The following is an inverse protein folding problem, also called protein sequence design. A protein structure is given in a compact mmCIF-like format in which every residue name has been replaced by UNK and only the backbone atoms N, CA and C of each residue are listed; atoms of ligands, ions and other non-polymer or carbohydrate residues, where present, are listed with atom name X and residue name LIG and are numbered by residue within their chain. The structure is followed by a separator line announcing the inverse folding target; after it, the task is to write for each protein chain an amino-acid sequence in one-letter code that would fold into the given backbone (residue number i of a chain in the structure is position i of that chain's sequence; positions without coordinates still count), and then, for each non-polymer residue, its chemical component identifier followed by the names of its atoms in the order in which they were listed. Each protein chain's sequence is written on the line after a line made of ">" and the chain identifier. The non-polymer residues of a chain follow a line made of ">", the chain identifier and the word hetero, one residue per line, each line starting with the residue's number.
data_IF_696047623915
#
_entry.id   IF_696047623915
#
_cell.length_a   1.000
_cell.length_b   1.000
_cell.length_c   1.000
_cell.angle_alpha   90.00
_cell.angle_beta   90.00
_cell.angle_gamma   90.00
#
_symmetry.space_group_name_H-M   'P 1'
#
loop_
_entity.id
_entity.type
_entity.pdbx_description
1 polymer ?
#
# COMPACT_ATOMS: atom_id res chain seq x y z
N UNK A 1 -45.23 -11.74 3.30
CA UNK A 1 -46.04 -10.75 2.41
C UNK A 1 -45.45 -8.94 3.85
N UNK A 2 -44.32 -9.05 2.64
CA UNK A 2 -43.79 -7.38 3.66
C UNK A 2 -44.66 -6.16 2.90
N UNK A 3 -44.95 -4.99 3.81
CA UNK A 3 -45.58 -4.30 2.97
C UNK A 3 -44.74 -2.88 2.10
N UNK A 4 -44.85 -2.53 1.00
CA UNK A 4 -44.23 -1.82 -0.08
C UNK A 4 -44.30 -0.26 0.71
N UNK A 5 -42.65 -0.15 0.48
CA UNK A 5 -42.22 1.29 0.76
C UNK A 5 -42.43 2.41 -0.33
N UNK A 6 -43.40 3.21 -0.54
CA UNK A 6 -43.71 3.84 -1.40
C UNK A 6 -44.54 5.19 -0.54
N UNK A 7 -43.81 5.55 0.44
CA UNK A 7 -43.81 7.04 0.60
C UNK A 7 -43.13 7.46 1.69
N UNK A 8 -41.47 7.82 1.98
CA UNK A 8 -40.90 8.93 2.49
C UNK A 8 -40.78 9.51 1.63
N UNK A 9 -40.77 10.85 1.27
CA UNK A 9 -40.63 11.67 0.22
C UNK A 9 -39.70 12.30 1.28
N UNK A 10 -38.39 12.28 0.17
CA UNK A 10 -37.58 13.47 0.03
C UNK A 10 -37.34 14.84 1.38
N UNK A 11 -36.20 14.70 2.14
CA UNK A 11 -35.40 15.69 2.51
C UNK A 11 -33.92 15.29 3.20
N UNK A 12 -33.32 15.23 2.34
CA UNK A 12 -31.67 15.49 2.54
C UNK A 12 -30.76 14.71 1.93
N UNK A 13 -30.62 16.15 0.95
CA UNK A 13 -29.43 15.64 -0.08
C UNK A 13 -28.10 15.41 0.61
N UNK A 14 -28.05 14.36 0.45
CA UNK A 14 -26.36 13.47 0.70
C UNK A 14 -25.42 14.82 -0.62
N UNK A 15 -24.75 15.57 -0.39
CA UNK A 15 -24.58 16.41 -1.70
C UNK A 15 -23.85 15.24 -2.56
N UNK A 16 -23.83 15.09 -3.66
CA UNK A 16 -23.61 14.75 -4.87
C UNK A 16 -22.11 14.67 -4.17
N UNK A 17 -21.27 12.97 -4.19
CA UNK A 17 -20.10 13.39 -4.01
C UNK A 17 -19.04 13.93 -5.30
N UNK A 18 -18.44 14.80 -4.75
CA UNK A 18 -18.11 15.99 -6.16
C UNK A 18 -17.37 15.20 -7.48
N UNK A 19 -17.84 14.99 -7.97
CA UNK A 19 -17.50 14.32 -9.32
C UNK A 19 -15.48 13.85 -9.32
N UNK A 20 -14.87 13.30 -9.21
CA UNK A 20 -13.30 13.35 -9.34
C UNK A 20 -12.84 14.31 -10.20
N UNK A 21 -12.55 14.94 -9.89
CA UNK A 21 -11.77 16.54 -10.13
C UNK A 21 -10.56 15.56 -10.45
N UNK A 22 -10.90 15.10 -11.81
CA UNK A 22 -9.28 14.19 -12.37
C UNK A 22 -8.10 15.12 -11.96
N UNK A 23 -6.73 14.00 -11.21
CA UNK A 23 -5.91 15.15 -10.41
C UNK A 23 -4.67 15.59 -11.31
N UNK A 24 -4.95 17.04 -11.46
CA UNK A 24 -3.99 17.81 -11.78
C UNK A 24 -2.43 17.96 -11.30
N UNK A 25 -2.54 17.09 -10.45
CA UNK A 25 -1.45 16.85 -9.34
C UNK A 25 -0.11 16.39 -10.25
N UNK A 26 1.30 17.15 -9.75
CA UNK A 26 2.21 17.34 -11.06
C UNK A 26 2.58 15.47 -10.68
N UNK A 27 3.00 14.89 -11.77
CA UNK A 27 3.74 13.34 -11.86
C UNK A 27 4.98 13.96 -10.40
N UNK A 28 4.45 12.23 -9.60
CA UNK A 28 5.72 12.50 -8.47
C UNK A 28 4.90 12.68 -7.43
N UNK A 29 3.40 13.26 -7.14
CA UNK A 29 2.56 13.66 -6.69
C UNK A 29 2.36 12.52 -5.40
N UNK A 30 2.44 12.55 -4.13
CA UNK A 30 1.82 11.75 -3.24
C UNK A 30 0.14 11.44 -2.61
N UNK A 31 -0.49 10.49 -2.75
CA UNK A 31 -2.40 10.26 -2.49
C UNK A 31 -1.88 9.65 -0.85
N UNK A 32 -2.43 10.59 0.02
CA UNK A 32 -3.19 9.73 1.92
C UNK A 32 -4.39 9.09 1.67
N UNK A 33 -4.73 7.96 1.82
CA UNK A 33 -5.46 7.70 1.59
C UNK A 33 -5.78 6.61 3.42
N UNK A 34 -6.53 7.07 3.82
CA UNK A 34 -7.42 7.18 5.15
C UNK A 34 -8.29 5.59 5.61
N UNK A 35 -7.97 4.87 4.90
CA UNK A 35 -8.45 3.69 4.96
C UNK A 35 -7.58 2.46 5.62
N UNK A 36 -7.48 2.16 6.92
CA UNK A 36 -6.94 0.48 7.00
C UNK A 36 -6.69 -0.74 6.26
N UNK A 37 -5.78 -0.85 5.74
CA UNK A 37 -5.40 -1.89 5.17
C UNK A 37 -4.50 -2.74 5.43
N UNK A 38 -4.22 -4.25 5.31
CA UNK A 38 -2.99 -4.88 4.94
C UNK A 38 -1.93 -4.33 3.78
N UNK A 39 -0.98 -4.65 3.76
CA UNK A 39 0.18 -4.17 2.67
C UNK A 39 -0.81 -4.82 1.11
N UNK A 40 -0.88 -5.90 0.84
CA UNK A 40 -1.32 -6.23 -0.34
C UNK A 40 -2.62 -5.84 -0.26
N UNK A 41 -3.26 -5.48 0.40
CA UNK A 41 -4.67 -4.96 0.03
C UNK A 41 -4.47 -3.32 -0.57
N UNK A 42 -3.62 -2.84 0.20
CA UNK A 42 -3.57 -1.25 -0.21
C UNK A 42 -2.46 -0.98 -1.55
N UNK A 43 -1.17 -2.14 -1.76
CA UNK A 43 -0.87 -2.16 -3.14
C UNK A 43 -1.79 -2.62 -4.23
N UNK A 44 -3.14 -3.44 -4.04
CA UNK A 44 -3.92 -3.55 -5.04
C UNK A 44 -5.04 -2.53 -4.83
N UNK A 45 -5.11 -1.93 -3.76
CA UNK A 45 -5.84 -0.92 -4.09
C UNK A 45 -5.42 0.49 -5.19
N UNK A 46 -3.90 1.22 -4.59
CA UNK A 46 -3.87 1.67 -5.31
C UNK A 46 -3.41 1.34 -7.03
N UNK A 47 -3.14 0.31 -7.59
CA UNK A 47 -2.83 0.14 -8.70
C UNK A 47 -4.39 0.51 -9.37
N UNK A 48 -5.41 -0.50 -8.66
CA UNK A 48 -6.54 -0.33 -9.05
C UNK A 48 -6.94 1.31 -9.15
N UNK A 49 -6.46 2.74 -8.71
CA UNK A 49 -7.02 3.65 -8.19
C UNK A 49 -6.22 4.78 -8.88
N UNK A 50 -4.95 4.55 -8.31
CA UNK A 50 -3.87 5.43 -8.85
C UNK A 50 -2.93 4.70 -9.50
N UNK A 51 -1.22 5.03 -9.47
CA UNK A 51 -0.38 4.21 -10.00
C UNK A 51 0.15 2.71 -9.39
N UNK A 52 0.79 2.60 -7.79
CA UNK A 52 1.35 1.82 -6.89
C UNK A 52 1.61 2.62 -5.59
N UNK A 53 1.58 1.74 -4.67
CA UNK A 53 2.07 2.37 -3.32
C UNK A 53 3.46 3.54 -3.39
N UNK A 54 3.53 3.92 -2.39
CA UNK A 54 4.39 5.37 -2.75
C UNK A 54 6.27 4.46 -3.20
N UNK A 55 6.60 4.87 -3.88
CA UNK A 55 8.43 4.88 -3.97
C UNK A 55 8.86 6.05 -3.49
N UNK A 56 10.22 6.31 -2.54
CA UNK A 56 10.86 6.98 -2.49
C UNK A 56 12.03 7.08 -2.78
N UNK A 57 12.79 8.14 -3.45
CA UNK A 57 14.02 7.94 -4.17
C UNK A 57 14.71 8.95 -4.09
N UNK A 58 14.71 9.86 -2.98
CA UNK A 58 15.44 11.36 -2.34
C UNK A 58 14.67 11.66 -1.33
N UNK A 59 15.58 12.67 -0.83
CA UNK A 59 15.22 12.96 0.60
C UNK A 59 14.07 14.27 0.77
N UNK A 60 13.98 14.82 -1.30
CA UNK A 60 12.94 15.86 -1.34
C UNK A 60 11.60 14.64 -1.35
N UNK A 61 11.54 13.45 -1.88
CA UNK A 61 10.51 12.48 -1.76
C UNK A 61 9.68 12.48 -0.31
N UNK A 62 10.85 12.05 0.65
CA UNK A 62 9.93 12.17 2.12
C UNK A 62 9.87 13.42 2.55
N UNK A 63 10.12 14.74 1.99
CA UNK A 63 9.14 16.30 2.29
C UNK A 63 8.15 16.02 2.33
N UNK A 64 8.07 15.83 0.20
CA UNK A 64 6.59 15.96 -0.14
C UNK A 64 5.64 15.00 0.65
N UNK A 65 6.08 13.51 1.05
CA UNK A 65 5.39 12.74 1.62
C UNK A 65 4.81 13.08 3.13
N UNK A 66 5.66 13.56 3.56
CA UNK A 66 5.82 14.37 5.16
C UNK A 66 4.49 15.77 4.81
N UNK A 67 4.74 16.66 3.70
CA UNK A 67 3.71 17.23 3.57
C UNK A 67 2.31 16.87 3.48
N UNK A 68 2.45 15.94 2.58
CA UNK A 68 1.02 15.27 2.27
C UNK A 68 0.38 14.59 3.27
N UNK A 69 1.13 14.22 4.49
CA UNK A 69 0.78 13.61 5.49
C UNK A 69 -0.06 14.37 6.54
N UNK A 70 0.97 15.75 6.83
CA UNK A 70 0.37 16.85 7.24
C UNK A 70 -0.32 17.82 7.31
N UNK A 71 -1.09 17.82 5.64
CA UNK A 71 -2.12 18.38 5.25
C UNK A 71 -3.20 17.63 5.19
N UNK A 72 -3.23 16.23 5.68
CA UNK A 72 -4.26 15.31 5.96
C UNK A 72 -4.60 15.04 7.34
N UNK A 73 -3.59 16.19 8.06
CA UNK A 73 -3.92 15.84 9.59
C UNK A 73 -4.00 14.65 10.14
N UNK A 74 -2.96 13.69 9.30
CA UNK A 74 -2.30 12.44 9.97
C UNK A 74 -1.12 12.40 10.55
N UNK A 75 -1.19 11.60 11.78
CA UNK A 75 0.50 11.62 12.68
C UNK A 75 0.62 9.83 12.81
N UNK A 76 -0.04 9.18 12.07
CA UNK A 76 0.00 8.33 12.60
C UNK A 76 1.01 7.37 11.40
N UNK A 77 1.23 6.05 11.43
CA UNK A 77 2.31 5.44 10.46
C UNK A 77 1.70 5.08 9.39
N UNK A 78 2.19 5.08 7.96
CA UNK A 78 1.64 4.54 6.57
C UNK A 78 2.58 3.62 6.20
N UNK A 79 2.08 2.61 5.68
CA UNK A 79 2.45 1.64 4.38
C UNK A 79 3.27 2.61 3.53
N UNK A 80 4.15 2.32 2.95
CA UNK A 80 5.19 2.69 1.30
C UNK A 80 5.45 1.35 0.24
N UNK A 81 5.53 1.66 -0.50
CA UNK A 81 5.77 0.36 -1.66
C UNK A 81 7.46 -0.10 -1.18
N UNK A 82 7.77 0.45 -0.55
CA UNK A 82 8.91 -1.13 0.23
C UNK A 82 8.69 -1.72 0.76
N UNK A 83 9.08 -2.89 0.13
CA UNK A 83 8.89 -4.40 1.25
C UNK A 83 10.35 -5.69 0.21
N UNK A 84 10.33 -6.50 1.43
CA UNK A 84 11.32 -7.17 1.68
C UNK A 84 10.43 -8.75 0.95
N UNK A 85 11.11 -8.98 0.12
CA UNK A 85 10.38 -10.74 -0.17
C UNK A 85 11.71 -11.57 0.80
N UNK A 86 11.13 -12.93 1.12
CA UNK A 86 11.98 -13.92 0.90
C UNK A 86 11.91 -14.83 -0.20
N UNK A 87 13.14 -15.13 -0.70
CA UNK A 87 13.35 -16.07 -1.69
C UNK A 87 14.25 -17.16 -1.26
N UNK A 88 14.01 -18.16 -1.59
CA UNK A 88 14.38 -19.34 -0.99
C UNK A 88 15.40 -19.90 -2.17
N UNK A 89 16.68 -20.01 -2.47
CA UNK A 89 17.61 -20.41 -3.43
C UNK A 89 18.42 -21.14 -2.76
N UNK A 90 18.78 -22.12 -3.60
CA UNK A 90 19.10 -23.74 -3.90
C UNK A 90 21.01 -23.11 -3.68
N UNK A 91 21.31 -23.74 -2.85
CA UNK A 91 22.98 -23.73 -2.61
C UNK A 91 23.79 -23.76 -3.69
N UNK A 92 23.33 -24.76 -4.76
CA UNK A 92 24.63 -24.86 -5.65
C UNK A 92 24.42 -23.63 -6.58
N UNK A 93 23.33 -22.81 -6.84
CA UNK A 93 23.03 -21.95 -7.98
C UNK A 93 21.85 -22.36 -9.17
N UNK A 94 21.31 -23.36 -8.22
CA UNK A 94 19.83 -23.58 -9.13
C UNK A 94 19.25 -22.82 -9.41
N UNK A 95 19.05 -22.56 -10.76
CA UNK A 95 17.65 -21.23 -11.53
C UNK A 95 17.12 -21.93 -12.60
N UNK A 96 17.08 -23.27 -13.36
CA UNK A 96 16.23 -24.15 -14.09
C UNK A 96 15.21 -24.07 -13.97
N UNK A 97 14.68 -25.23 -14.63
CA UNK A 97 13.19 -25.45 -14.58
C UNK A 97 13.02 -26.47 -13.09
N UNK A 98 12.29 -26.25 -12.54
CA UNK A 98 11.92 -27.24 -11.07
C UNK A 98 13.20 -26.13 -10.08
N UNK A 99 13.35 -25.24 -10.34
CA UNK A 99 14.20 -24.07 -8.93
C UNK A 99 13.21 -23.82 -8.33
N UNK A 100 11.98 -23.59 -8.65
CA UNK A 100 10.92 -23.42 -7.96
C UNK A 100 10.11 -24.60 -7.16
N UNK A 101 10.62 -25.41 -7.13
CA UNK A 101 9.89 -26.55 -6.28
C UNK A 101 9.75 -26.41 -4.84
N UNK A 102 9.09 -26.32 -4.31
CA UNK A 102 9.19 -26.64 -2.29
C UNK A 102 8.29 -27.41 -1.82
N UNK A 103 8.61 -28.37 -1.20
CA UNK A 103 7.78 -29.58 -0.30
C UNK A 103 7.80 -28.95 1.41
N UNK A 104 7.00 -27.84 1.57
CA UNK A 104 6.98 -28.03 2.97
C UNK A 104 5.94 -28.39 3.38
N UNK A 105 6.51 -28.51 4.75
CA UNK A 105 5.50 -29.22 6.14
C UNK A 105 4.63 -28.31 6.21
N UNK A 106 2.93 -28.72 5.76
CA UNK A 106 1.78 -28.38 5.72
C UNK A 106 1.31 -28.02 7.46
N UNK A 107 1.74 -29.27 8.16
CA UNK A 107 0.83 -29.34 9.09
C UNK A 107 1.24 -28.16 10.51
N UNK A 108 2.44 -27.37 10.00
CA UNK A 108 2.96 -26.56 11.08
C UNK A 108 3.09 -24.78 10.32
N UNK A 109 2.27 -24.69 9.51
CA UNK A 109 2.52 -23.48 8.55
C UNK A 109 3.80 -23.09 8.12
N UNK A 110 4.40 -23.95 7.99
CA UNK A 110 5.57 -23.97 7.17
C UNK A 110 6.14 -23.19 5.68
N UNK A 111 6.98 -22.28 5.43
CA UNK A 111 7.82 -21.48 6.17
C UNK A 111 7.24 -20.71 6.95
N UNK A 112 7.17 -21.20 8.42
CA UNK A 112 6.58 -20.37 9.45
C UNK A 112 7.31 -19.03 9.55
N UNK A 113 8.29 -18.72 9.62
CA UNK A 113 9.58 -16.98 9.72
C UNK A 113 8.92 -16.93 11.13
N UNK A 114 9.22 -17.92 12.42
CA UNK A 114 8.89 -17.81 13.58
C UNK A 114 9.64 -16.48 14.12
N UNK A 115 10.27 -15.74 13.90
CA UNK A 115 11.37 -14.19 14.29
C UNK A 115 11.60 -13.18 13.06
N UNK A 116 11.48 -13.85 11.92
CA UNK A 116 11.20 -12.95 10.96
C UNK A 116 10.25 -13.09 10.14
N UNK A 117 9.17 -11.73 10.87
CA UNK A 117 8.26 -11.85 10.35
C UNK A 117 7.52 -10.20 9.93
N UNK A 118 8.64 -9.69 10.03
CA UNK A 118 8.57 -7.69 9.76
C UNK A 118 9.16 -7.83 8.77
N UNK A 119 8.71 -7.61 7.25
CA UNK A 119 9.03 -7.51 6.28
C UNK A 119 8.53 -6.10 5.26
N UNK A 120 7.68 -5.63 5.55
CA UNK A 120 7.13 -4.40 5.50
C UNK A 120 7.26 -3.37 6.59
N UNK A 121 7.68 -1.85 5.42
CA UNK A 121 8.12 -0.95 6.23
C UNK A 121 7.20 0.23 6.23
N UNK A 122 7.18 0.76 7.97
CA UNK A 122 6.09 1.74 8.19
C UNK A 122 7.30 2.82 8.50
N UNK A 123 6.81 4.28 8.27
CA UNK A 123 7.73 5.48 8.24
C UNK A 123 6.58 6.65 9.23
N UNK A 124 7.24 6.85 10.04
CA UNK A 124 6.71 8.13 11.01
C UNK A 124 6.57 9.36 10.41
N UNK A 125 6.11 10.47 10.79
CA UNK A 125 5.74 11.91 10.66
C UNK A 125 7.07 12.30 11.11
N UNK A 126 7.84 12.11 11.46
CA UNK A 126 9.89 12.68 11.70
C UNK A 126 10.36 11.88 10.41
N UNK A 127 10.11 11.18 9.36
CA UNK A 127 10.94 10.28 8.78
C UNK A 127 11.61 9.05 8.90
N UNK A 128 11.26 8.38 9.89
CA UNK A 128 11.89 7.34 10.82
C UNK A 128 11.23 6.71 10.28
N UNK A 129 11.95 5.02 10.02
CA UNK A 129 11.54 3.82 9.41
C UNK A 129 11.76 2.86 10.26
N UNK A 130 10.93 1.91 9.91
CA UNK A 130 11.35 0.32 10.77
C UNK A 130 10.38 -0.59 10.33
N UNK A 131 10.91 -1.77 10.07
CA UNK A 131 10.15 -2.96 9.61
C UNK A 131 8.86 -3.82 11.01
N UNK A 132 7.62 -3.91 9.89
CA UNK A 132 6.71 -4.32 10.77
C UNK A 132 6.10 -5.53 10.08
N UNK A 133 5.03 -5.80 10.65
CA UNK A 133 4.71 -7.11 10.27
C UNK A 133 3.30 -6.86 9.11
N UNK A 134 3.39 -7.47 7.80
CA UNK A 134 2.46 -7.37 7.17
C UNK A 134 1.36 -7.52 7.25
N UNK A 135 0.87 -8.59 8.26
CA UNK A 135 -0.31 -8.49 8.45
C UNK A 135 -1.20 -7.54 9.09
N UNK A 136 -0.19 -6.65 10.03
CA UNK A 136 -0.94 -5.51 10.67
C UNK A 136 -1.86 -4.55 9.66
N UNK A 137 -2.73 -3.78 10.29
CA UNK A 137 -3.66 -2.98 9.53
C UNK A 137 -3.07 -1.44 9.80
N UNK A 138 -2.66 -0.93 8.60
CA UNK A 138 -1.97 0.21 8.79
C UNK A 138 -2.63 1.78 7.78
N UNK A 139 -2.57 3.46 8.03
CA UNK A 139 -3.04 4.10 7.22
C UNK A 139 -1.81 3.93 5.84
N UNK A 140 -2.26 4.32 5.06
CA UNK A 140 -1.14 4.11 3.63
C UNK A 140 -0.83 5.13 2.79
N UNK A 141 0.14 5.50 2.17
CA UNK A 141 0.26 6.21 0.77
C UNK A 141 0.54 5.58 -0.20
N UNK A 142 0.26 6.35 -1.73
CA UNK A 142 0.16 5.62 -3.19
C UNK A 142 1.03 6.81 -3.60
N UNK A 143 1.72 6.51 -4.72
CA UNK A 143 2.55 7.60 -5.66
C UNK A 143 1.36 8.08 -7.04
N UNK A 144 2.32 9.01 -7.55
CA UNK A 144 1.02 9.48 -8.72
C UNK A 144 2.52 9.18 -9.81
N UNK A 145 2.57 7.95 -10.25
CA UNK A 145 3.93 7.37 -11.17
C UNK A 145 3.49 8.60 -12.59
N UNK A 146 4.76 8.94 -13.30
CA UNK A 146 5.63 8.78 -14.16
C UNK A 146 6.96 7.60 -13.92
N UNK A 147 6.72 6.12 -14.17
CA UNK A 147 7.66 5.90 -14.74
C UNK A 147 8.86 6.74 -15.49
N UNK A 148 10.33 6.90 -15.06
CA UNK A 148 10.93 7.85 -15.91
C UNK A 148 11.20 6.16 -16.92
N UNK A 149 10.60 5.77 -17.51
CA UNK A 149 11.12 4.52 -18.77
C UNK A 149 12.65 4.55 -18.80
N UNK A 150 13.36 3.66 -18.32
CA UNK A 150 14.46 3.08 -18.69
C UNK A 150 15.08 3.80 -20.34
N UNK A 151 15.34 5.25 -20.75
CA UNK A 151 15.48 5.22 -22.16
C UNK A 151 16.81 4.72 -22.24
N UNK A 152 17.60 4.35 -23.19
CA UNK A 152 18.23 2.92 -23.09
C UNK A 152 19.24 2.71 -22.49
#
# INVERSE_FOLDING_TARGET
>A
MLPSPSQMKENNNPGRLPADRGSNLPAGSYFFINEPLTWTEAQTYCRQKHSDLATIKSTEDVDQLIKTLSSADHSSEVWIGLFSEINWIWSDGFTGSGAEFRDWETSSYEPDFASANQFCVLIDSNGRWWDANCQYSYSFICNNGKNPSIIN
#
